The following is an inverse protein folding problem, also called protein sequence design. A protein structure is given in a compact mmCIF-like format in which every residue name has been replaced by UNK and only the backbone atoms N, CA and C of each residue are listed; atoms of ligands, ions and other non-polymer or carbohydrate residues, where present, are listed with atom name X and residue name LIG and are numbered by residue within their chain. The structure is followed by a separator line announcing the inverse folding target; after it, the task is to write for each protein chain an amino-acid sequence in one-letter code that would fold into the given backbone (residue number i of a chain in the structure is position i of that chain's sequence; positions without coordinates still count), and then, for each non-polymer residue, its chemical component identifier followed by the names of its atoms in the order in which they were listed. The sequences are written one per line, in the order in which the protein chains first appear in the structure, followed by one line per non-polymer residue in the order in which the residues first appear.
data_IF_472718422108
#
_entry.id   IF_472718422108
#
_cell.length_a   1.000
_cell.length_b   1.000
_cell.length_c   1.000
_cell.angle_alpha   90.00
_cell.angle_beta   90.00
_cell.angle_gamma   90.00
#
_symmetry.space_group_name_H-M   'P 1'
#
loop_
_entity.id
_entity.type
_entity.pdbx_description
1 polymer ?
#
# COMPACT_ATOMS: atom_id res chain seq x y z
N UNK A 1 -25.31 -29.90 6.79
CA UNK A 1 -24.20 -29.89 5.86
C UNK A 1 -24.15 -28.84 4.79
N UNK A 2 -25.29 -29.53 3.93
CA UNK A 2 -25.10 -28.36 2.58
C UNK A 2 -25.15 -27.15 2.75
N UNK A 3 -26.31 -26.63 3.55
CA UNK A 3 -26.90 -24.96 3.95
C UNK A 3 -25.05 -24.07 4.39
N UNK A 4 -24.20 -24.58 5.45
CA UNK A 4 -23.20 -23.87 5.33
C UNK A 4 -21.87 -23.52 4.28
N UNK A 5 -22.33 -24.35 3.26
CA UNK A 5 -21.18 -24.19 2.45
C UNK A 5 -22.13 -22.76 1.34
N UNK A 6 -23.35 -22.89 1.14
CA UNK A 6 -24.19 -22.15 0.46
C UNK A 6 -24.07 -20.43 1.59
N UNK A 7 -24.40 -20.99 2.56
CA UNK A 7 -24.21 -19.81 3.56
C UNK A 7 -22.90 -18.74 3.52
N UNK A 8 -21.80 -19.64 3.83
CA UNK A 8 -20.26 -19.25 3.80
C UNK A 8 -19.88 -18.75 2.20
N UNK A 9 -20.56 -19.72 1.17
CA UNK A 9 -20.65 -19.03 0.06
C UNK A 9 -21.37 -17.11 -0.67
N UNK A 10 -22.44 -17.27 -0.16
CA UNK A 10 -22.84 -15.95 0.43
C UNK A 10 -21.93 -14.96 0.48
N UNK A 11 -21.87 -15.21 2.21
CA UNK A 11 -21.05 -14.44 2.87
C UNK A 11 -19.78 -13.93 2.41
N UNK A 12 -18.80 -15.27 1.97
CA UNK A 12 -17.59 -14.95 0.96
C UNK A 12 -17.84 -13.67 -0.42
N UNK A 13 -18.90 -14.34 -0.86
CA UNK A 13 -19.31 -13.03 -2.27
C UNK A 13 -19.97 -11.87 -1.50
N UNK A 14 -20.14 -11.56 -0.59
CA UNK A 14 -20.41 -9.95 -0.17
C UNK A 14 -18.78 -9.06 -0.02
N UNK A 15 -18.94 -8.57 -1.94
CA UNK A 15 -17.67 -7.70 -2.36
C UNK A 15 -16.67 -7.34 -1.72
N UNK A 16 -17.62 -6.54 -0.33
CA UNK A 16 -16.66 -6.00 0.26
C UNK A 16 -15.38 -6.72 1.28
N UNK A 17 -15.96 -8.52 1.13
CA UNK A 17 -14.79 -9.14 2.05
C UNK A 17 -14.15 -10.10 1.14
N UNK A 18 -14.17 -10.34 -0.16
CA UNK A 18 -13.29 -10.89 -0.95
C UNK A 18 -12.09 -9.91 -1.31
N UNK A 19 -12.11 -8.55 -1.64
CA UNK A 19 -11.42 -7.75 -2.06
C UNK A 19 -10.56 -7.15 -0.46
N UNK A 20 -10.96 -7.04 0.61
CA UNK A 20 -9.92 -6.77 1.78
C UNK A 20 -9.78 -8.29 2.28
N UNK A 21 -10.00 -9.41 1.84
CA UNK A 21 -9.48 -10.65 2.00
C UNK A 21 -7.95 -10.46 1.45
N UNK A 22 -7.87 -10.54 -0.36
CA UNK A 22 -7.15 -10.26 -0.95
C UNK A 22 -5.83 -9.29 -0.75
N UNK A 23 -6.43 -8.17 -0.10
CA UNK A 23 -5.55 -7.32 0.29
C UNK A 23 -4.77 -7.56 1.32
N UNK A 24 -5.55 -7.99 2.05
CA UNK A 24 -4.86 -8.69 3.72
C UNK A 24 -3.60 -9.24 3.06
N UNK A 25 -4.08 -10.83 2.82
CA UNK A 25 -2.89 -11.69 1.76
C UNK A 25 -1.49 -11.19 1.33
N UNK A 26 -2.17 -10.34 -0.02
CA UNK A 26 -1.36 -9.65 -0.53
C UNK A 26 -0.31 -8.42 -0.05
N UNK A 27 -0.76 -8.09 1.09
CA UNK A 27 -0.24 -7.02 2.33
C UNK A 27 0.82 -7.81 3.20
N UNK A 28 0.33 -8.99 3.71
CA UNK A 28 1.29 -9.76 4.30
C UNK A 28 2.38 -10.61 3.61
N UNK A 29 2.32 -10.97 2.33
CA UNK A 29 3.23 -11.37 1.52
C UNK A 29 4.50 -10.56 0.78
N UNK A 30 3.65 -9.41 0.52
CA UNK A 30 4.63 -8.25 0.50
C UNK A 30 5.42 -8.04 1.38
N UNK A 31 4.91 -7.30 2.35
CA UNK A 31 5.76 -7.02 3.98
C UNK A 31 7.28 -8.48 4.25
N UNK A 32 6.82 -9.55 4.03
CA UNK A 32 7.60 -10.34 4.41
C UNK A 32 8.70 -10.56 3.07
N UNK A 33 8.40 -10.37 1.74
CA UNK A 33 9.34 -10.24 1.15
C UNK A 33 10.05 -9.00 1.10
N UNK A 34 9.53 -7.99 1.37
CA UNK A 34 10.52 -6.50 2.05
C UNK A 34 11.33 -7.05 2.87
N UNK A 35 10.73 -7.45 4.47
CA UNK A 35 11.45 -7.58 5.74
C UNK A 35 12.96 -8.52 5.00
N UNK A 36 12.30 -9.84 4.66
CA UNK A 36 13.43 -10.57 3.57
C UNK A 36 14.48 -10.08 3.24
N UNK A 37 14.34 -8.78 2.05
CA UNK A 37 15.35 -8.32 1.55
C UNK A 37 15.80 -7.01 2.52
N UNK A 38 15.27 -6.63 3.31
CA UNK A 38 16.03 -5.92 4.38
C UNK A 38 16.94 -6.39 5.36
N UNK A 39 16.36 -7.80 5.99
CA UNK A 39 17.11 -8.28 7.08
C UNK A 39 17.99 -9.62 6.03
N UNK A 40 18.01 -10.22 5.25
CA UNK A 40 18.73 -11.30 4.88
C UNK A 40 19.76 -11.02 3.68
N UNK A 41 19.37 -9.89 2.98
CA UNK A 41 20.20 -9.16 2.07
C UNK A 41 20.50 -7.59 2.51
N UNK A 42 20.35 -6.72 2.48
CA UNK A 42 20.40 -5.41 3.05
C UNK A 42 21.32 -5.46 4.43
N UNK A 43 21.08 -5.71 5.69
CA UNK A 43 21.64 -5.83 6.40
C UNK A 43 22.99 -6.71 6.79
N UNK A 44 23.10 -7.55 5.92
CA UNK A 44 24.18 -8.59 6.26
C UNK A 44 25.38 -7.91 4.80
N UNK A 45 25.01 -7.33 4.35
CA UNK A 45 25.98 -6.11 3.07
C UNK A 45 26.15 -5.14 3.87
N UNK A 46 25.64 -3.95 4.90
CA UNK A 46 25.52 -2.94 5.45
C UNK A 46 26.80 -3.55 6.33
N UNK A 47 26.45 -4.58 6.99
CA UNK A 47 27.32 -5.47 8.48
C UNK A 47 28.71 -5.33 7.92
N UNK A 48 29.15 -5.76 6.72
CA UNK A 48 30.34 -5.86 5.69
C UNK A 48 30.75 -5.03 5.37
N UNK A 49 30.02 -4.07 5.14
CA UNK A 49 30.68 -2.00 4.69
C UNK A 49 30.76 -1.94 6.48
N UNK A 50 30.30 -1.99 7.18
CA UNK A 50 30.52 -1.18 8.38
C UNK A 50 31.24 -2.13 9.50
N UNK A 51 31.94 -3.46 8.93
CA UNK A 51 32.71 -4.03 9.50
C UNK A 51 32.41 -4.86 10.64
N UNK A 52 30.76 -5.19 10.32
CA UNK A 52 30.93 -6.26 11.47
C UNK A 52 30.30 -5.67 13.00
N UNK A 53 29.48 -4.23 12.86
CA UNK A 53 29.01 -3.49 13.62
C UNK A 53 27.57 -3.95 14.41
N UNK A 54 27.35 -5.17 14.57
CA UNK A 54 25.80 -5.21 15.78
C UNK A 54 25.75 -4.45 16.31
N UNK A 55 25.14 -3.64 16.13
CA UNK A 55 24.99 -2.71 17.73
C UNK A 55 23.51 -2.73 18.70
N UNK A 56 23.17 -4.59 18.10
CA UNK A 56 22.03 -4.96 19.40
C UNK A 56 23.19 -5.09 20.69
N UNK A 57 23.86 -5.62 20.37
CA UNK A 57 25.15 -5.89 21.72
C UNK A 57 24.86 -4.81 23.00
N UNK A 58 25.17 -3.39 22.16
CA UNK A 58 24.86 -2.21 23.25
C UNK A 58 24.20 -2.48 24.12
N UNK A 59 24.18 -2.90 25.74
CA UNK A 59 23.83 -2.44 26.72
C UNK A 59 24.70 -1.99 28.03
N UNK A 60 23.54 -1.61 28.41
CA UNK A 60 24.09 -0.23 29.95
C UNK A 60 24.13 -1.44 31.04
N UNK A 61 25.12 -1.86 31.60
CA UNK A 61 24.52 -2.40 32.91
C UNK A 61 24.76 -1.57 34.28
N UNK A 62 22.98 -1.32 34.91
CA UNK A 62 22.75 -0.41 35.84
C UNK A 62 22.45 -1.51 37.11
N UNK A 63 23.35 -1.17 37.72
CA UNK A 63 23.02 -2.02 39.35
C UNK A 63 23.31 -4.01 39.00
N UNK A 64 22.09 -4.24 39.22
CA UNK A 64 21.51 -6.09 38.93
C UNK A 64 20.99 -5.77 37.44
N UNK A 65 20.78 -4.84 36.98
CA UNK A 65 19.59 -4.74 35.65
C UNK A 65 20.02 -4.60 34.17
N UNK A 66 20.87 -5.18 33.26
CA UNK A 66 21.02 -4.55 32.21
C UNK A 66 19.93 -4.15 31.31
N UNK A 67 20.14 -2.73 30.82
CA UNK A 67 19.48 -2.29 30.00
C UNK A 67 19.83 -2.56 28.58
N UNK A 68 19.29 -3.28 27.75
CA UNK A 68 19.55 -3.42 26.02
C UNK A 68 19.16 -2.26 25.44
N UNK A 69 19.63 -1.39 25.13
CA UNK A 69 19.42 0.07 24.68
C UNK A 69 19.95 -0.76 22.77
N UNK A 70 21.25 -1.19 23.18
CA UNK A 70 20.99 -1.75 21.38
C UNK A 70 20.16 -2.25 20.53
N UNK A 71 19.44 -3.36 21.43
CA UNK A 71 18.59 -3.69 20.07
C UNK A 71 17.07 -2.87 20.34
N UNK A 72 17.27 -2.03 21.12
CA UNK A 72 15.94 -0.90 20.67
C UNK A 72 16.36 -0.08 19.18
N UNK A 73 17.95 0.00 19.15
CA UNK A 73 18.81 1.19 18.29
C UNK A 73 18.72 0.35 17.04
N UNK A 74 18.52 -1.00 17.06
CA UNK A 74 18.81 -1.86 15.51
C UNK A 74 17.51 -1.89 15.01
N UNK A 75 16.47 -2.29 16.33
CA UNK A 75 14.94 -2.22 15.57
C UNK A 75 14.82 -0.66 15.03
N UNK A 76 15.19 0.45 15.62
CA UNK A 76 14.79 1.41 14.73
C UNK A 76 15.53 2.26 13.69
N UNK A 77 17.14 1.12 13.42
CA UNK A 77 17.62 0.91 12.24
C UNK A 77 16.96 -0.02 11.67
N UNK A 78 16.54 -0.95 11.57
CA UNK A 78 15.78 -2.08 10.63
C UNK A 78 14.12 -1.15 10.33
N UNK A 79 13.38 -0.57 10.91
CA UNK A 79 12.54 0.06 10.85
C UNK A 79 13.35 1.27 9.64
N UNK A 80 14.03 1.64 9.63
CA UNK A 80 14.06 3.10 8.87
C UNK A 80 14.60 2.08 7.64
N UNK A 81 15.37 1.28 7.08
CA UNK A 81 15.54 0.35 6.52
C UNK A 81 14.56 -0.17 5.40
N UNK A 82 13.51 -0.54 6.16
CA UNK A 82 12.15 -0.87 5.71
C UNK A 82 11.28 -0.06 4.78
N UNK A 83 11.27 0.77 5.84
CA UNK A 83 10.23 2.21 5.25
C UNK A 83 11.52 2.89 3.67
N UNK A 84 12.76 2.76 3.42
CA UNK A 84 13.46 3.19 2.84
C UNK A 84 13.63 1.90 0.96
N UNK A 85 13.03 0.74 1.42
CA UNK A 85 13.12 -0.01 0.39
C UNK A 85 11.71 -0.18 0.13
N UNK A 86 10.65 0.03 0.95
CA UNK A 86 9.00 0.27 0.91
C UNK A 86 9.02 1.51 -0.02
N UNK A 87 9.34 2.52 0.58
CA UNK A 87 9.34 3.51 -0.20
C UNK A 87 10.26 3.66 -1.92
N UNK A 88 11.51 2.81 -2.01
CA UNK A 88 12.06 2.43 -3.34
C UNK A 88 10.70 1.27 -4.36
N UNK A 89 10.44 0.96 -3.76
CA UNK A 89 9.45 0.19 -4.13
C UNK A 89 8.39 0.39 -5.32
N UNK A 90 7.61 1.68 -4.17
CA UNK A 90 6.49 2.19 -4.20
C UNK A 90 7.15 3.48 -5.58
N UNK A 91 8.09 4.03 -5.50
CA UNK A 91 9.20 5.04 -5.94
C UNK A 91 9.23 3.88 -7.68
N UNK A 92 9.50 2.87 -8.05
CA UNK A 92 9.50 2.19 -9.10
C UNK A 92 8.24 1.67 -9.66
N UNK A 93 7.31 1.49 -8.48
CA UNK A 93 6.18 1.13 -9.69
C UNK A 93 5.32 2.42 -9.93
N UNK A 94 5.77 3.56 -9.60
CA UNK A 94 4.95 5.23 -9.70
C UNK A 94 5.90 5.49 -11.06
N UNK A 95 7.04 5.37 -10.52
CA UNK A 95 8.20 5.70 -12.16
C UNK A 95 8.13 4.79 -13.29
N UNK A 96 7.90 3.22 -13.17
CA UNK A 96 7.18 2.14 -14.23
C UNK A 96 5.82 2.95 -15.07
N UNK A 97 4.89 2.87 -14.13
CA UNK A 97 3.47 3.20 -14.54
C UNK A 97 3.69 4.84 -15.55
N UNK A 98 4.21 6.01 -14.92
CA UNK A 98 4.33 7.27 -15.34
C UNK A 98 5.01 7.07 -17.08
N UNK A 99 5.95 5.90 -17.33
CA UNK A 99 6.48 6.02 -18.23
C UNK A 99 5.45 5.30 -19.21
N UNK A 100 4.94 3.81 -18.54
CA UNK A 100 4.02 3.51 -19.55
C UNK A 100 2.88 4.37 -20.14
N UNK A 101 2.46 5.44 -19.17
CA UNK A 101 1.16 6.95 -19.54
C UNK A 101 1.93 7.18 -20.30
N UNK A 102 3.83 7.25 -20.73
CA UNK A 102 3.93 8.11 -21.68
C UNK A 102 4.53 7.76 -22.90
N UNK A 103 4.56 6.52 -22.96
CA UNK A 103 5.07 5.64 -24.05
C UNK A 103 3.10 5.37 -24.76
N UNK A 104 2.30 5.28 -23.70
CA UNK A 104 1.31 4.87 -24.82
C UNK A 104 0.13 5.84 -25.18
N UNK A 105 0.70 7.35 -25.14
CA UNK A 105 -0.53 8.09 -25.75
C UNK A 105 -2.14 8.00 -25.57
N UNK A 106 -2.16 7.06 -25.08
CA UNK A 106 -3.82 6.90 -24.36
C UNK A 106 -3.77 5.42 -23.79
N UNK A 107 -3.48 5.11 -22.42
CA UNK A 107 -3.89 4.58 -21.78
C UNK A 107 -5.40 4.78 -21.03
N UNK A 108 -6.32 4.99 -21.13
CA UNK A 108 -7.49 5.17 -20.90
C UNK A 108 -7.60 4.64 -19.23
N UNK A 109 -6.94 5.54 -18.31
CA UNK A 109 -7.59 5.34 -16.80
C UNK A 109 -9.13 6.03 -17.53
N UNK A 110 -10.28 5.32 -17.73
CA UNK A 110 -11.03 5.38 -17.17
C UNK A 110 -10.66 4.73 -16.01
N UNK A 111 -10.92 5.64 -14.91
CA UNK A 111 -11.22 6.02 -13.76
C UNK A 111 -12.85 5.58 -13.91
N UNK A 112 -12.92 4.30 -13.77
CA UNK A 112 -14.19 4.40 -13.60
C UNK A 112 -14.60 5.92 -12.75
N UNK A 113 -15.48 6.80 -13.63
CA UNK A 113 -16.22 7.35 -12.70
C UNK A 113 -16.73 6.77 -12.19
N UNK A 114 -16.73 6.99 -10.82
CA UNK A 114 -17.78 6.13 -10.09
C UNK A 114 -19.41 6.37 -10.43
N UNK A 115 -19.99 5.36 -11.26
CA UNK A 115 -20.93 5.89 -11.71
C UNK A 115 -22.10 6.76 -11.30
N UNK A 116 -21.98 6.98 -10.20
CA UNK A 116 -22.51 8.52 -9.29
C UNK A 116 -21.91 9.88 -9.86
N UNK A 117 -20.50 9.64 -10.33
CA UNK A 117 -19.89 11.16 -10.46
C UNK A 117 -20.04 11.06 -12.27
N UNK A 118 -20.85 10.35 -13.05
CA UNK A 118 -21.36 10.39 -14.30
C UNK A 118 -22.55 11.01 -14.46
N UNK A 119 -23.16 10.04 -13.43
CA UNK A 119 -24.59 10.84 -13.49
C UNK A 119 -25.04 12.21 -12.87
N UNK A 120 -24.17 12.65 -12.08
CA UNK A 120 -23.78 13.81 -11.63
C UNK A 120 -23.51 15.04 -12.64
N UNK A 121 -22.63 14.23 -13.15
CA UNK A 121 -22.48 15.04 -14.95
C UNK A 121 -23.35 15.46 -15.44
N UNK A 122 -24.40 14.16 -15.82
CA UNK A 122 -25.05 14.17 -16.81
C UNK A 122 -26.62 14.91 -16.11
N UNK A 123 -27.23 14.49 -15.18
CA UNK A 123 -27.65 15.71 -14.24
C UNK A 123 -27.47 17.13 -14.18
N UNK A 124 -26.37 17.63 -13.85
CA UNK A 124 -26.01 19.34 -14.11
C UNK A 124 -26.20 19.71 -15.34
N UNK A 125 -26.01 18.92 -16.61
CA UNK A 125 -25.44 19.27 -17.77
C UNK A 125 -27.19 19.66 -18.21
N UNK A 126 -28.09 18.29 -17.73
CA UNK A 126 -29.63 18.80 -17.91
C UNK A 126 -30.31 19.45 -17.18
N UNK A 127 -29.12 19.81 -16.14
CA UNK A 127 -30.08 21.22 -15.61
C UNK A 127 -30.00 22.28 -16.07
N UNK A 128 -28.30 22.63 -16.33
CA UNK A 128 -28.16 23.46 -16.78
C UNK A 128 -28.87 23.90 -18.40
N UNK A 129 -29.07 23.05 -19.00
CA UNK A 129 -30.22 22.94 -20.38
C UNK A 129 -31.11 23.35 -20.07
N UNK A 130 -31.93 22.80 -18.49
CA UNK A 130 -33.65 23.47 -18.74
C UNK A 130 -33.40 24.49 -18.36
N UNK A 131 -32.32 25.59 -17.52
CA UNK A 131 -32.34 26.68 -16.74
C UNK A 131 -32.22 27.63 -17.78
N UNK A 132 -31.39 27.45 -18.82
CA UNK A 132 -31.16 27.65 -20.07
C UNK A 132 -32.46 27.73 -21.00
N UNK A 133 -33.36 26.68 -21.47
CA UNK A 133 -34.73 26.82 -21.56
C UNK A 133 -35.55 27.86 -21.03
N UNK A 134 -35.78 27.61 -19.86
CA UNK A 134 -36.31 28.70 -18.81
C UNK A 134 -36.36 30.40 -19.15
N UNK A 135 -35.59 30.53 -19.21
CA UNK A 135 -35.07 32.10 -19.62
C UNK A 135 -34.95 32.45 -20.97
N UNK A 136 -35.41 31.44 -21.91
CA UNK A 136 -35.47 32.03 -23.51
C UNK A 136 -37.13 31.98 -23.52
N UNK A 137 -38.15 31.33 -22.78
CA UNK A 137 -39.42 31.94 -22.84
C UNK A 137 -40.07 32.81 -22.14
N UNK A 138 -38.88 33.94 -21.08
CA UNK A 138 -39.61 35.15 -20.53
C UNK A 138 -39.51 36.36 -21.49
#
# INVERSE_FOLDING_TARGET
MKNFIEEFKEFAFKGNVLDLAVGVVIGAAFTAIVTSLVEDIIMPLVGIIAGGTDVSSLSLEIGTTTLAYGAFLQAVINFLLIAFVVFMFIKLINSAAAKFKKETGEIGEEVEIPAAEEYLKEIRDLLAKEQASSSIEE
#
